data_IF_080162649619
#
_entry.id   IF_080162649619
#
_cell.length_a   1.000
_cell.length_b   1.000
_cell.length_c   1.000
_cell.angle_alpha   90.00
_cell.angle_beta   90.00
_cell.angle_gamma   90.00
#
_symmetry.space_group_name_H-M   'P 1'
#
loop_
_entity.id
_entity.type
_entity.pdbx_description
1 polymer ?
#
# COMPACT_ATOMS: atom_id res chain seq x y z
N UNK A 1 -29.39 -15.59 -23.81
CA UNK A 1 -30.86 -15.10 -24.11
C UNK A 1 -31.37 -14.04 -23.33
N UNK A 2 -32.17 -13.20 -24.16
CA UNK A 2 -32.38 -11.55 -23.99
C UNK A 2 -31.57 -10.55 -24.49
N UNK A 3 -30.62 -11.17 -25.64
CA UNK A 3 -29.78 -10.47 -26.51
C UNK A 3 -30.19 -9.21 -27.06
N UNK A 4 -30.57 -7.80 -26.95
CA UNK A 4 -30.84 -6.88 -27.81
C UNK A 4 -30.69 -6.51 -28.94
N UNK A 5 -31.06 -6.76 -30.26
CA UNK A 5 -30.13 -6.61 -31.53
C UNK A 5 -31.33 -5.20 -31.99
N UNK A 6 -30.41 -4.15 -32.27
CA UNK A 6 -31.04 -2.99 -32.91
C UNK A 6 -30.66 -2.24 -34.36
N UNK A 7 -30.96 -2.12 -35.29
CA UNK A 7 -30.41 -1.49 -36.47
C UNK A 7 -30.33 0.01 -36.07
N UNK A 8 -28.82 0.34 -36.26
CA UNK A 8 -28.45 1.38 -36.03
C UNK A 8 -29.36 2.68 -36.77
N UNK A 9 -29.66 2.62 -37.92
CA UNK A 9 -30.35 3.68 -38.67
C UNK A 9 -32.09 3.82 -38.86
N UNK A 10 -32.49 2.16 -38.12
CA UNK A 10 -33.89 2.22 -37.86
C UNK A 10 -34.65 1.69 -36.47
N UNK A 11 -35.62 2.36 -35.91
CA UNK A 11 -35.76 1.98 -34.56
C UNK A 11 -36.90 0.76 -34.73
N UNK A 12 -35.78 0.00 -35.01
CA UNK A 12 -36.21 -1.98 -34.94
C UNK A 12 -35.65 -2.72 -34.11
N UNK A 13 -35.92 -3.14 -33.27
CA UNK A 13 -35.45 -4.25 -32.65
C UNK A 13 -35.92 -5.38 -32.52
N UNK A 14 -35.02 -6.25 -32.27
CA UNK A 14 -35.28 -7.81 -31.66
C UNK A 14 -34.63 -8.07 -30.46
N UNK A 15 -35.02 -9.55 -29.98
CA UNK A 15 -34.99 -9.94 -28.44
C UNK A 15 -34.18 -11.52 -28.82
N UNK A 16 -33.26 -11.82 -28.42
CA UNK A 16 -32.95 -13.15 -28.98
C UNK A 16 -33.69 -13.96 -27.96
N UNK A 17 -33.99 -15.07 -28.58
CA UNK A 17 -34.75 -16.27 -27.31
C UNK A 17 -33.45 -17.25 -26.38
N UNK A 18 -33.91 -18.16 -26.14
CA UNK A 18 -33.21 -18.99 -24.83
C UNK A 18 -31.90 -19.63 -25.20
N UNK A 19 -32.08 -19.67 -26.93
CA UNK A 19 -30.98 -20.35 -27.40
C UNK A 19 -29.91 -19.16 -28.29
N UNK A 20 -30.70 -18.07 -28.19
CA UNK A 20 -29.60 -16.96 -28.60
C UNK A 20 -30.74 -17.14 -30.23
N UNK A 21 -30.96 -17.15 -30.63
CA UNK A 21 -31.89 -17.15 -32.34
C UNK A 21 -32.26 -15.67 -31.81
N UNK A 22 -32.72 -14.60 -32.86
CA UNK A 22 -33.48 -13.22 -33.06
C UNK A 22 -33.96 -13.50 -34.45
N UNK A 23 -35.11 -12.96 -34.73
CA UNK A 23 -35.96 -12.51 -35.97
C UNK A 23 -35.79 -11.17 -36.18
N UNK A 24 -34.91 -10.39 -37.33
CA UNK A 24 -35.02 -8.88 -37.45
C UNK A 24 -35.95 -8.98 -38.83
N UNK A 25 -37.23 -8.11 -39.02
CA UNK A 25 -37.97 -8.07 -40.25
C UNK A 25 -37.16 -6.80 -41.09
N UNK A 26 -37.46 -7.05 -42.38
CA UNK A 26 -37.26 -5.75 -42.88
C UNK A 26 -35.87 -5.12 -42.93
N UNK A 27 -34.78 -5.41 -43.08
CA UNK A 27 -33.09 -5.41 -42.72
C UNK A 27 -32.76 -5.44 -44.28
N UNK A 28 -31.85 -4.20 -44.62
CA UNK A 28 -31.27 -4.39 -46.03
C UNK A 28 -30.30 -5.17 -45.53
N UNK A 29 -29.66 -5.55 -47.12
CA UNK A 29 -27.83 -5.95 -46.72
C UNK A 29 -27.18 -4.78 -46.72
N UNK A 30 -26.32 -4.66 -45.43
CA UNK A 30 -25.51 -4.01 -44.92
C UNK A 30 -25.89 -2.53 -44.15
N UNK A 31 -27.17 -3.03 -43.70
CA UNK A 31 -27.15 -2.67 -42.23
C UNK A 31 -26.53 -3.04 -41.12
N UNK A 32 -26.11 -2.14 -40.92
CA UNK A 32 -25.59 -2.12 -39.30
C UNK A 32 -26.30 -2.10 -37.98
N UNK A 33 -25.97 -3.71 -37.53
CA UNK A 33 -26.95 -4.32 -35.98
C UNK A 33 -25.96 -3.66 -35.11
N UNK A 34 -26.68 -3.10 -34.13
CA UNK A 34 -26.12 -2.98 -32.43
C UNK A 34 -26.78 -3.91 -31.90
N UNK A 35 -25.72 -4.65 -31.28
CA UNK A 35 -26.41 -6.09 -30.49
C UNK A 35 -25.52 -6.01 -28.99
N UNK A 36 -26.49 -5.54 -27.90
CA UNK A 36 -26.26 -5.81 -26.31
C UNK A 36 -26.85 -6.52 -25.80
N UNK A 37 -26.71 -7.57 -24.54
CA UNK A 37 -26.87 -7.90 -23.64
C UNK A 37 -26.02 -7.87 -22.55
N UNK A 38 -26.85 -7.72 -21.09
CA UNK A 38 -26.57 -8.04 -19.74
C UNK A 38 -24.98 -9.07 -19.38
N UNK A 39 -24.31 -8.50 -19.46
CA UNK A 39 -22.44 -9.68 -18.97
C UNK A 39 -21.68 -9.71 -20.74
N UNK A 40 -22.32 -8.51 -21.61
CA UNK A 40 -21.29 -8.74 -22.99
C UNK A 40 -21.12 -7.84 -23.27
N UNK A 41 -19.83 -7.25 -24.18
CA UNK A 41 -19.49 -6.22 -24.56
C UNK A 41 -20.54 -6.04 -25.63
N UNK A 42 -20.90 -4.60 -25.99
CA UNK A 42 -21.42 -4.12 -27.47
C UNK A 42 -21.19 -4.51 -28.46
N UNK A 43 -21.41 -5.04 -29.36
CA UNK A 43 -20.82 -5.65 -30.15
C UNK A 43 -22.17 -4.60 -31.71
N UNK A 44 -21.18 -4.33 -33.01
CA UNK A 44 -21.92 -3.68 -34.00
C UNK A 44 -21.73 -5.31 -35.04
N UNK A 45 -22.52 -5.50 -35.71
CA UNK A 45 -22.23 -6.17 -36.96
C UNK A 45 -23.02 -5.74 -38.42
N UNK A 46 -22.57 -5.94 -39.75
CA UNK A 46 -23.04 -6.00 -40.62
C UNK A 46 -24.13 -7.04 -40.86
N UNK A 47 -25.52 -6.59 -41.49
CA UNK A 47 -26.52 -7.29 -41.65
C UNK A 47 -26.03 -8.39 -43.23
N UNK A 48 -26.07 -9.75 -42.61
CA UNK A 48 -25.29 -10.64 -43.87
C UNK A 48 -26.65 -11.38 -43.91
N UNK A 49 -27.13 -12.02 -45.06
CA UNK A 49 -28.27 -12.96 -45.03
C UNK A 49 -27.72 -13.86 -45.66
N UNK A 50 -26.34 -14.34 -45.14
CA UNK A 50 -26.14 -16.18 -45.47
C UNK A 50 -26.47 -16.84 -44.19
N UNK A 51 -26.77 -18.27 -44.46
CA UNK A 51 -27.34 -19.50 -44.17
C UNK A 51 -27.10 -19.04 -42.57
N UNK A 52 -26.29 -19.03 -42.30
CA UNK A 52 -25.31 -19.24 -40.85
C UNK A 52 -24.77 -17.96 -40.15
N UNK A 53 -25.76 -16.71 -40.38
CA UNK A 53 -25.43 -15.60 -39.83
C UNK A 53 -25.17 -15.69 -38.54
N UNK A 54 -23.99 -15.79 -37.97
CA UNK A 54 -23.89 -15.96 -36.25
C UNK A 54 -22.96 -14.10 -35.95
N UNK A 55 -23.94 -13.42 -35.02
CA UNK A 55 -22.83 -12.72 -34.44
C UNK A 55 -22.01 -13.45 -32.96
N UNK A 56 -21.29 -13.17 -32.82
CA UNK A 56 -20.39 -13.41 -31.51
C UNK A 56 -19.89 -12.28 -30.49
N UNK A 57 -20.57 -12.45 -29.22
CA UNK A 57 -20.22 -11.16 -28.22
C UNK A 57 -19.38 -11.45 -27.44
N UNK A 58 -18.36 -11.10 -27.14
CA UNK A 58 -17.42 -11.19 -26.03
C UNK A 58 -17.80 -10.85 -24.62
N UNK A 59 -17.31 -11.60 -23.70
CA UNK A 59 -17.94 -11.60 -22.24
C UNK A 59 -17.60 -10.09 -21.63
N UNK A 60 -18.56 -9.11 -21.11
CA UNK A 60 -18.07 -8.46 -20.47
C UNK A 60 -17.54 -8.81 -19.07
N UNK A 61 -16.28 -8.70 -19.41
CA UNK A 61 -15.31 -9.01 -18.20
C UNK A 61 -14.79 -8.46 -17.11
N UNK A 62 -15.45 -6.66 -17.81
CA UNK A 62 -15.04 -5.83 -16.54
C UNK A 62 -16.55 -5.74 -15.70
N UNK A 63 -17.62 -5.99 -16.19
CA UNK A 63 -18.53 -5.93 -15.26
C UNK A 63 -18.23 -6.83 -14.31
N UNK A 64 -17.81 -7.69 -14.38
CA UNK A 64 -17.38 -9.40 -13.38
C UNK A 64 -15.99 -8.66 -12.49
N UNK A 65 -14.91 -8.10 -13.64
CA UNK A 65 -13.60 -7.89 -13.00
C UNK A 65 -14.00 -6.61 -11.62
N UNK A 66 -15.04 -5.73 -12.14
CA UNK A 66 -15.25 -4.81 -10.61
C UNK A 66 -16.14 -5.35 -10.06
N UNK A 67 -16.25 -6.09 -9.29
CA UNK A 67 -16.47 -6.57 -8.25
C UNK A 67 -15.50 -5.93 -6.54
N UNK A 68 -16.92 -5.42 -6.01
CA UNK A 68 -16.28 -4.76 -4.55
C UNK A 68 -16.17 -6.39 -3.58
N UNK A 69 -15.30 -6.44 -2.91
CA UNK A 69 -15.20 -7.84 -1.84
C UNK A 69 -16.02 -6.85 -0.56
N UNK A 70 -16.85 -7.72 -0.35
CA UNK A 70 -17.72 -7.24 1.07
C UNK A 70 -17.74 -8.63 1.94
N UNK A 71 -17.76 -8.04 2.81
CA UNK A 71 -18.03 -9.39 3.91
C UNK A 71 -18.57 -10.14 4.03
N UNK A 72 -17.87 -11.26 3.59
CA UNK A 72 -18.80 -12.85 2.83
C UNK A 72 -19.20 -12.95 1.60
N UNK A 73 -19.32 -11.57 0.78
CA UNK A 73 -19.55 -11.26 -0.24
C UNK A 73 -18.90 -10.59 -1.61
N UNK A 74 -19.16 -10.74 -2.28
CA UNK A 74 -18.56 -9.94 -3.28
C UNK A 74 -20.31 -9.74 -4.34
N UNK A 75 -20.13 -8.23 -5.02
CA UNK A 75 -20.94 -7.47 -5.53
C UNK A 75 -20.41 -6.70 -6.42
N UNK A 76 -21.03 -6.75 -7.29
CA UNK A 76 -20.82 -5.80 -8.42
C UNK A 76 -20.79 -4.43 -8.10
N UNK A 77 -19.88 -3.66 -8.52
CA UNK A 77 -19.44 -2.09 -7.77
C UNK A 77 -20.73 -1.28 -8.20
N UNK A 78 -21.09 -1.44 -9.24
CA UNK A 78 -22.64 -0.55 -9.54
C UNK A 78 -23.87 -1.01 -8.67
N UNK A 79 -24.00 -1.96 -7.84
CA UNK A 79 -25.08 -2.30 -6.65
C UNK A 79 -24.34 -2.35 -5.11
N UNK A 80 -23.27 -1.57 -5.04
CA UNK A 80 -22.39 -1.31 -4.04
C UNK A 80 -23.08 0.07 -3.69
N UNK A 81 -23.76 0.57 -2.28
CA UNK A 81 -24.45 1.36 -1.96
C UNK A 81 -23.67 1.88 -0.73
N UNK A 82 -22.65 1.42 -0.10
CA UNK A 82 -21.88 1.06 0.87
C UNK A 82 -20.63 2.06 0.85
N UNK A 83 -19.65 3.01 1.48
CA UNK A 83 -18.80 3.85 1.12
C UNK A 83 -17.87 3.09 1.33
N UNK A 84 -17.13 2.47 0.27
CA UNK A 84 -15.43 1.79 0.21
C UNK A 84 -14.11 2.19 -0.84
N UNK A 85 -13.45 1.74 -0.21
CA UNK A 85 -12.29 2.01 -1.09
C UNK A 85 -11.68 0.58 -1.49
N UNK A 86 -11.24 0.32 -2.44
CA UNK A 86 -10.46 -0.69 -3.07
C UNK A 86 -8.94 -0.62 -3.65
N UNK A 87 -7.92 -1.22 -3.34
CA UNK A 87 -7.00 -0.98 -3.36
C UNK A 87 -6.57 -2.50 -4.25
N UNK A 88 -5.99 -2.18 -5.13
CA UNK A 88 -5.46 -3.81 -6.22
C UNK A 88 -3.95 -4.09 -5.64
N UNK A 89 -3.87 -5.31 -5.36
CA UNK A 89 -2.38 -5.95 -4.91
C UNK A 89 -1.06 -5.75 -5.72
N UNK A 90 -1.99 -5.20 -7.12
CA UNK A 90 -0.69 -4.88 -8.14
C UNK A 90 -0.37 -3.07 -8.07
N UNK A 91 -1.10 -2.75 -6.97
CA UNK A 91 -1.03 -1.19 -6.86
C UNK A 91 -0.38 -1.21 -5.81
N UNK A 92 -0.53 -2.28 -4.80
CA UNK A 92 0.15 -2.28 -3.42
C UNK A 92 1.58 -2.66 -4.32
N UNK A 93 1.72 -3.61 -4.93
CA UNK A 93 3.09 -4.03 -5.24
C UNK A 93 4.18 -2.71 -5.85
N UNK A 94 3.48 -1.36 -6.54
CA UNK A 94 4.34 -0.61 -6.95
C UNK A 94 5.26 0.42 -5.58
N UNK A 95 4.67 0.14 -4.10
CA UNK A 95 5.05 0.48 -3.12
C UNK A 95 5.82 -0.06 -2.27
N UNK A 96 7.22 0.08 -2.43
CA UNK A 96 8.18 -0.75 -1.93
C UNK A 96 8.49 -0.53 -0.08
N UNK A 97 7.29 -0.48 0.28
CA UNK A 97 6.85 -0.13 2.10
C UNK A 97 7.22 -1.62 2.93
N UNK A 98 7.99 -1.59 3.75
CA UNK A 98 8.37 -2.45 4.94
C UNK A 98 7.17 -2.85 5.56
N UNK A 99 6.13 -1.59 6.06
CA UNK A 99 4.67 -1.91 6.76
C UNK A 99 3.97 -1.57 5.71
N UNK A 100 2.73 -2.27 5.35
CA UNK A 100 2.28 -2.14 4.65
C UNK A 100 1.14 -1.11 4.74
N UNK A 101 0.61 -0.99 5.72
CA UNK A 101 -0.02 0.35 6.10
C UNK A 101 0.19 1.70 5.19
N UNK A 102 2.05 1.66 5.42
CA UNK A 102 2.37 2.99 4.81
C UNK A 102 2.22 3.34 3.60
N UNK A 103 1.93 2.15 2.71
CA UNK A 103 1.40 2.12 1.03
C UNK A 103 0.34 2.83 1.11
N UNK A 104 -0.86 2.66 2.19
CA UNK A 104 -2.26 3.71 2.03
C UNK A 104 -1.98 5.05 1.87
N UNK A 105 -0.60 5.66 2.57
CA UNK A 105 -0.80 6.93 2.45
C UNK A 105 -0.90 7.34 0.78
N UNK A 106 -1.69 8.80 0.80
CA UNK A 106 -2.03 9.11 -0.11
C UNK A 106 -2.77 7.97 -1.64
N UNK A 107 -2.50 6.77 -1.38
CA UNK A 107 -3.43 5.78 -2.12
C UNK A 107 -4.96 5.26 -2.06
N UNK A 108 -5.28 5.44 -0.47
CA UNK A 108 -6.58 5.33 -0.13
C UNK A 108 -7.26 6.62 0.39
N UNK A 109 -8.33 7.23 -0.33
CA UNK A 109 -9.01 8.01 -0.15
C UNK A 109 -9.58 8.02 1.25
N UNK A 110 -9.77 8.88 2.51
CA UNK A 110 -10.43 8.69 3.47
C UNK A 110 -9.69 7.76 4.24
N UNK A 111 -8.67 7.20 4.15
CA UNK A 111 -7.69 6.51 5.21
C UNK A 111 -6.27 7.31 5.41
N UNK A 112 -6.36 7.76 6.65
CA UNK A 112 -4.72 8.81 7.53
C UNK A 112 -4.00 7.52 7.79
N UNK A 113 -2.86 7.64 7.84
CA UNK A 113 -1.96 6.72 8.48
C UNK A 113 -1.12 7.96 8.97
N UNK A 114 -0.18 7.39 10.28
CA UNK A 114 0.80 8.09 10.96
C UNK A 114 1.64 7.00 11.29
N UNK A 115 3.21 7.23 10.82
CA UNK A 115 4.47 6.48 10.86
C UNK A 115 5.05 7.08 12.46
N UNK A 116 4.84 6.66 13.15
CA UNK A 116 5.68 7.11 14.37
C UNK A 116 7.39 7.29 14.77
N UNK A 117 7.36 5.82 14.32
CA UNK A 117 8.87 5.33 14.18
C UNK A 117 9.30 4.72 12.64
N UNK A 118 10.32 4.69 12.03
CA UNK A 118 10.92 4.20 11.00
C UNK A 118 11.76 3.43 10.99
N UNK A 119 12.15 3.00 12.16
CA UNK A 119 13.37 1.75 12.03
C UNK A 119 13.11 0.64 12.04
N UNK A 120 14.25 -0.26 11.48
CA UNK A 120 13.92 -1.56 10.57
C UNK A 120 13.52 -2.58 12.05
N UNK A 121 11.89 -3.01 12.20
CA UNK A 121 11.49 -3.57 13.46
C UNK A 121 10.66 -3.41 14.07
N UNK A 122 10.72 -2.17 14.54
CA UNK A 122 10.42 -1.04 15.10
C UNK A 122 9.27 0.09 14.68
N UNK A 123 8.75 0.00 13.39
CA UNK A 123 8.22 0.40 12.69
C UNK A 123 7.12 0.90 13.10
N UNK A 124 5.83 1.50 13.77
CA UNK A 124 4.75 1.90 14.34
C UNK A 124 3.90 2.58 13.50
N UNK A 125 3.21 1.76 12.73
CA UNK A 125 2.25 3.14 11.82
C UNK A 125 0.83 2.20 12.27
N UNK A 126 0.42 3.65 13.08
CA UNK A 126 -1.24 3.98 13.29
C UNK A 126 -1.86 4.24 11.91
N UNK A 127 -3.08 3.57 11.96
CA UNK A 127 -4.06 4.18 10.89
C UNK A 127 -5.31 4.24 11.39
N UNK A 128 -5.78 5.19 10.78
CA UNK A 128 -7.64 6.06 10.94
C UNK A 128 -8.35 6.01 10.10
N UNK A 129 -9.17 5.39 9.33
CA UNK A 129 -11.00 5.85 8.95
C UNK A 129 -11.37 6.79 8.90
N UNK A 130 -11.23 7.90 8.13
CA UNK A 130 -12.28 8.90 8.37
C UNK A 130 -11.49 9.66 10.00
N UNK A 131 -10.63 9.98 10.23
CA UNK A 131 -10.26 10.37 11.63
C UNK A 131 -10.07 9.17 12.26
N UNK A 132 -9.99 10.14 13.87
CA UNK A 132 -9.69 9.71 15.24
C UNK A 132 -11.08 9.89 15.73
N UNK A 133 -11.82 8.66 15.82
CA UNK A 133 -13.77 8.69 16.60
C UNK A 133 -13.50 8.50 18.26
N UNK A 134 -12.72 8.73 19.06
CA UNK A 134 -12.74 7.93 20.00
C UNK A 134 -11.48 8.34 20.89
N UNK A 135 -11.46 9.01 22.22
CA UNK A 135 -10.68 9.44 23.12
C UNK A 135 -9.95 8.54 23.71
N UNK A 136 -10.46 7.06 23.69
CA UNK A 136 -9.74 5.83 24.03
C UNK A 136 -8.38 5.30 22.87
N UNK A 137 -7.62 5.49 23.22
CA UNK A 137 -6.48 5.34 22.44
C UNK A 137 -6.47 4.14 21.96
N UNK A 138 -6.17 2.96 22.76
CA UNK A 138 -6.33 1.62 22.41
C UNK A 138 -7.66 0.99 21.38
N UNK A 139 -8.90 2.20 21.56
CA UNK A 139 -9.46 1.25 20.45
C UNK A 139 -9.95 2.21 19.35
N UNK A 140 -8.64 3.05 18.81
CA UNK A 140 -8.55 4.29 17.91
C UNK A 140 -8.83 3.36 16.62
N UNK A 141 -7.73 2.31 16.36
CA UNK A 141 -8.06 0.85 15.46
C UNK A 141 -8.58 0.81 14.87
N UNK A 142 -9.35 0.68 13.17
CA UNK A 142 -9.80 -0.05 12.27
C UNK A 142 -9.86 -1.57 12.73
N UNK A 143 -11.02 -2.81 12.56
CA UNK A 143 -10.72 -3.89 12.35
C UNK A 143 -10.34 -4.16 10.88
N UNK A 144 -9.18 -5.14 11.43
CA UNK A 144 -8.38 -5.97 9.98
C UNK A 144 -9.05 -7.44 9.72
N UNK A 145 -9.38 -7.67 8.84
CA UNK A 145 -10.03 -8.78 8.46
C UNK A 145 -8.89 -9.61 7.43
N UNK A 146 -8.49 -10.83 7.47
CA UNK A 146 -7.79 -11.67 6.68
C UNK A 146 -8.22 -12.53 6.45
N UNK A 147 -8.73 -12.62 5.20
CA UNK A 147 -9.15 -13.71 4.45
C UNK A 147 -10.43 -14.43 5.87
N UNK A 148 -11.56 -13.38 5.92
CA UNK A 148 -12.47 -13.70 6.81
C UNK A 148 -12.27 -13.96 8.37
N UNK A 149 -10.62 -13.76 9.06
CA UNK A 149 -10.35 -13.75 9.91
C UNK A 149 -9.45 -12.63 10.19
N UNK A 150 -9.78 -11.97 11.77
CA UNK A 150 -9.12 -10.93 12.28
C UNK A 150 -7.62 -11.33 12.37
N UNK A 151 -6.69 -10.15 12.01
CA UNK A 151 -5.03 -10.20 11.98
C UNK A 151 -4.93 -9.02 11.94
N UNK A 152 -3.49 -9.09 12.40
CA UNK A 152 -2.63 -7.76 12.32
C UNK A 152 -2.40 -7.73 10.98
N UNK A 153 -2.05 -6.16 10.15
CA UNK A 153 -1.68 -6.18 8.98
C UNK A 153 -0.03 -6.07 9.14
N UNK A 154 0.57 -5.78 10.09
CA UNK A 154 2.34 -5.52 10.21
C UNK A 154 2.88 -6.61 9.62
N UNK A 155 2.36 -7.98 9.50
CA UNK A 155 3.16 -9.10 9.43
C UNK A 155 3.00 -9.46 7.56
N UNK A 156 1.83 -8.59 7.09
CA UNK A 156 1.66 -8.97 5.53
C UNK A 156 2.34 -8.45 4.57
N UNK A 157 2.42 -9.06 3.98
CA UNK A 157 3.69 -8.30 2.54
C UNK A 157 2.59 -8.61 1.47
N UNK A 158 2.98 -7.00 0.39
CA UNK A 158 1.72 -6.66 -0.18
C UNK A 158 1.82 -8.36 -1.44
N UNK A 159 2.44 -8.85 -1.99
CA UNK A 159 2.61 -9.76 -2.76
C UNK A 159 1.84 -10.90 -2.79
N UNK A 160 1.10 -11.40 -1.65
CA UNK A 160 0.55 -12.23 -1.64
C UNK A 160 -1.05 -12.05 -1.71
N UNK A 161 -1.13 -10.35 -1.38
CA UNK A 161 -3.01 -9.73 -1.56
C UNK A 161 -2.93 -9.63 -3.29
N UNK A 162 -4.17 -9.99 -3.12
CA UNK A 162 -5.39 -9.65 -4.32
C UNK A 162 -5.79 -8.11 -4.22
N UNK A 163 -6.37 -8.02 -3.15
CA UNK A 163 -6.84 -6.46 -2.90
C UNK A 163 -7.24 -6.30 -1.63
N UNK A 164 -7.17 -5.27 -1.25
CA UNK A 164 -7.65 -4.52 0.26
C UNK A 164 -8.76 -3.89 0.25
N UNK A 165 -10.05 -3.89 0.50
CA UNK A 165 -11.40 -3.13 0.86
C UNK A 165 -11.33 -2.62 1.99
N UNK A 166 -11.30 -0.78 2.09
CA UNK A 166 -11.64 -0.09 3.10
C UNK A 166 -13.16 -0.19 3.40
N UNK A 167 -13.86 -0.57 4.65
CA UNK A 167 -15.40 0.01 4.77
C UNK A 167 -15.23 0.90 5.59
N UNK A 168 -15.91 1.91 5.29
CA UNK A 168 -15.65 3.36 5.89
C UNK A 168 -17.26 3.77 6.59
N UNK A 169 -18.33 3.23 6.26
CA UNK A 169 -19.76 3.58 6.45
C UNK A 169 -19.81 2.22 7.86
N UNK A 170 -21.33 2.89 8.35
CA UNK A 170 -21.52 1.88 9.47
C UNK A 170 -22.41 0.63 8.56
N UNK A 171 -22.96 1.23 7.27
CA UNK A 171 -23.92 -0.26 7.02
C UNK A 171 -22.94 -0.84 6.32
N UNK A 172 -21.24 -0.61 5.80
CA UNK A 172 -20.49 -1.61 5.56
C UNK A 172 -20.21 -2.51 6.45
N UNK A 173 -19.43 -1.74 7.60
CA UNK A 173 -19.38 -2.61 8.92
C UNK A 173 -20.43 -3.21 10.32
N UNK A 174 -21.71 -2.65 9.50
CA UNK A 174 -22.51 -3.40 10.38
C UNK A 174 -23.04 -4.63 10.88
N UNK A 175 -22.04 -5.61 9.66
CA UNK A 175 -21.53 -7.31 10.82
C UNK A 175 -20.63 -7.49 11.28
N UNK A 176 -19.52 -6.73 11.46
CA UNK A 176 -19.03 -6.94 13.07
C UNK A 176 -19.19 -5.81 13.95
N UNK A 177 -20.58 -5.50 14.01
CA UNK A 177 -20.85 -4.82 15.15
C UNK A 177 -20.52 -3.74 16.05
N UNK A 178 -19.75 -3.89 16.94
CA UNK A 178 -19.12 -2.61 17.89
C UNK A 178 -17.60 -2.70 17.73
N UNK A 179 -17.14 -3.55 17.34
CA UNK A 179 -15.81 -3.84 16.58
C UNK A 179 -15.50 -2.81 15.35
N UNK A 180 -16.59 -2.74 14.68
CA UNK A 180 -16.44 -2.66 13.02
C UNK A 180 -16.48 -0.92 13.35
N UNK A 181 -16.86 -0.28 14.72
CA UNK A 181 -16.86 1.30 14.32
C UNK A 181 -16.27 1.98 14.28
N UNK A 182 -14.68 1.75 13.85
CA UNK A 182 -13.89 2.83 13.70
C UNK A 182 -13.72 2.64 11.94
N UNK A 183 -14.35 1.35 11.39
CA UNK A 183 -13.85 1.24 9.81
C UNK A 183 -13.31 -0.49 9.82
N UNK A 184 -13.75 -1.09 8.98
CA UNK A 184 -12.69 -2.03 8.55
C UNK A 184 -12.13 -2.57 7.10
N UNK A 185 -10.91 -2.82 7.74
CA UNK A 185 -10.11 -3.23 6.47
C UNK A 185 -10.03 -5.00 6.07
N UNK A 186 -10.60 -5.27 4.94
CA UNK A 186 -11.01 -6.32 4.18
C UNK A 186 -9.90 -6.87 3.91
N UNK A 187 -8.54 -7.80 3.61
CA UNK A 187 -7.50 -7.97 2.74
C UNK A 187 -7.89 -9.57 2.32
N UNK A 188 -8.49 -9.68 1.24
CA UNK A 188 -8.55 -10.68 0.20
C UNK A 188 -7.03 -11.26 -0.31
N UNK A 189 -6.41 -12.36 0.00
CA UNK A 189 -5.47 -12.91 -0.64
C UNK A 189 -6.12 -13.57 -1.95
N UNK A 190 -4.42 -13.36 -2.65
CA UNK A 190 -4.76 -14.74 -3.99
C UNK A 190 -4.77 -15.96 -3.95
N UNK A 191 -5.38 -16.51 -4.65
CA UNK A 191 -5.77 -17.67 -4.57
C UNK A 191 -5.46 -18.62 -6.14
N UNK A 192 -5.50 -19.86 -5.91
CA UNK A 192 -5.05 -20.73 -7.24
C UNK A 192 -6.04 -20.52 -7.97
N UNK A 193 -5.89 -20.66 -9.59
CA UNK A 193 -6.51 -21.04 -10.85
C UNK A 193 -6.71 -21.87 -11.24
N UNK A 194 -7.12 -22.35 -11.83
CA UNK A 194 -7.74 -23.66 -12.19
C UNK A 194 -6.73 -23.15 -13.99
N UNK A 195 -5.70 -24.22 -13.94
CA UNK A 195 -4.75 -24.17 -15.18
C UNK A 195 -3.52 -24.65 -15.04
N UNK A 196 -2.63 -24.56 -15.58
CA UNK A 196 -1.00 -24.62 -15.74
C UNK A 196 -0.47 -24.05 -14.85
N UNK A 197 0.50 -24.65 -13.64
CA UNK A 197 1.52 -24.08 -13.17
C UNK A 197 2.24 -22.82 -13.56
N UNK A 198 1.46 -21.72 -12.44
CA UNK A 198 2.51 -20.38 -12.99
C UNK A 198 3.46 -20.21 -11.91
N UNK A 199 4.68 -19.84 -12.20
CA UNK A 199 5.67 -19.52 -11.03
C UNK A 199 6.37 -18.34 -11.31
N UNK A 200 6.01 -16.80 -10.70
CA UNK A 200 6.45 -15.58 -10.60
C UNK A 200 7.28 -15.61 -9.25
N UNK A 201 9.06 -14.99 -9.58
CA UNK A 201 9.65 -14.77 -8.92
C UNK A 201 10.19 -13.34 -9.18
N UNK A 202 10.48 -12.53 -8.18
CA UNK A 202 10.42 -11.38 -7.96
C UNK A 202 11.76 -10.76 -7.27
N UNK A 203 13.01 -10.24 -6.99
CA UNK A 203 13.58 -9.79 -6.85
C UNK A 203 14.15 -8.12 -6.77
N UNK A 204 13.79 -7.23 -5.55
CA UNK A 204 13.85 -6.00 -5.44
C UNK A 204 14.96 -5.79 -5.11
N UNK A 205 15.58 -4.54 -5.32
CA UNK A 205 16.94 -4.01 -4.54
C UNK A 205 16.86 -3.03 -4.29
N UNK A 206 16.25 -2.28 -3.02
CA UNK A 206 16.65 -0.53 -2.79
C UNK A 206 17.32 -0.35 -1.88
N UNK A 207 17.25 1.04 -1.78
CA UNK A 207 18.16 2.03 -0.82
C UNK A 207 17.08 2.61 -0.18
N UNK A 208 17.28 3.07 1.30
CA UNK A 208 16.40 3.76 2.22
C UNK A 208 17.44 5.42 2.35
N UNK A 209 16.94 6.48 2.11
CA UNK A 209 17.77 7.61 2.30
C UNK A 209 16.34 8.55 3.29
N UNK A 210 16.90 9.13 4.07
CA UNK A 210 16.50 9.81 5.17
C UNK A 210 15.46 11.72 4.37
N UNK A 211 14.48 11.46 4.27
CA UNK A 211 14.20 12.48 3.47
C UNK A 211 14.12 13.82 3.80
N UNK A 212 14.58 14.35 4.93
CA UNK A 212 14.31 15.94 5.30
C UNK A 212 15.06 15.60 6.77
N UNK A 213 16.78 16.14 6.68
CA UNK A 213 16.86 15.97 8.64
C UNK A 213 16.73 17.84 8.68
N UNK A 214 16.26 18.16 9.76
CA UNK A 214 16.06 19.49 10.45
C UNK A 214 17.83 20.09 10.24
N UNK A 215 17.95 21.53 9.69
CA UNK A 215 19.33 21.52 9.63
C UNK A 215 19.82 21.98 11.00
N UNK A 216 20.88 21.33 11.74
CA UNK A 216 20.98 21.67 12.88
C UNK A 216 22.24 22.96 12.93
N UNK A 217 22.02 23.65 14.05
CA UNK A 217 22.91 25.14 14.50
C UNK A 217 24.38 24.50 14.70
N UNK A 218 25.07 25.24 14.30
CA UNK A 218 26.41 25.55 15.02
C UNK A 218 26.77 25.81 16.45
N UNK A 219 27.86 24.99 16.46
CA UNK A 219 27.73 25.36 18.42
C UNK A 219 27.77 26.99 18.35
N UNK A 220 28.47 27.81 17.83
CA UNK A 220 28.30 28.83 18.16
C UNK A 220 26.65 29.81 18.37
N UNK A 221 25.81 29.72 17.37
CA UNK A 221 24.73 29.62 16.95
C UNK A 221 23.82 29.35 18.26
N UNK A 222 23.76 27.97 18.44
CA UNK A 222 23.13 27.42 19.69
C UNK A 222 23.72 27.91 20.80
N UNK A 223 24.99 28.50 21.09
CA UNK A 223 25.22 28.70 22.47
C UNK A 223 24.88 30.38 22.60
N UNK A 224 24.78 31.20 21.44
CA UNK A 224 23.97 32.54 21.05
C UNK A 224 22.72 32.54 21.16
N UNK A 225 21.70 31.85 20.92
CA UNK A 225 20.46 31.60 21.06
C UNK A 225 19.55 31.15 22.73
N UNK A 226 21.00 30.49 23.11
CA UNK A 226 20.43 29.95 24.35
C UNK A 226 20.55 31.08 25.22
N UNK A 227 22.02 31.77 25.38
CA UNK A 227 21.93 33.15 25.96
C UNK A 227 21.23 34.40 25.73
N UNK A 228 20.82 34.41 24.37
CA UNK A 228 19.46 35.38 24.63
C UNK A 228 18.06 34.71 24.94
N UNK A 229 18.13 33.24 25.02
CA UNK A 229 16.92 32.53 25.32
C UNK A 229 16.87 32.98 27.30
N UNK A 230 18.08 32.88 27.75
CA UNK A 230 17.89 32.94 29.03
C UNK A 230 17.79 34.72 29.63
N UNK A 231 18.36 35.54 28.23
CA UNK A 231 18.33 36.62 28.97
C UNK A 231 16.94 37.45 28.77
N UNK A 232 15.96 36.85 28.19
CA UNK A 232 14.45 37.24 28.14
C UNK A 232 13.58 36.51 29.53
N UNK A 233 14.56 35.47 29.39
CA UNK A 233 14.21 35.00 30.96
C UNK A 233 14.39 35.32 32.34
N UNK A 234 15.40 36.83 32.03
CA UNK A 234 15.90 37.49 33.05
C UNK A 234 16.92 36.99 33.88
N UNK A 235 17.25 35.39 33.09
CA UNK A 235 18.66 34.32 33.80
C UNK A 235 19.63 35.03 33.48
N UNK A 236 21.20 35.30 34.17
CA UNK A 236 21.99 35.07 33.24
C UNK A 236 22.70 33.97 32.01
N UNK A 237 23.17 34.35 31.52
CA UNK A 237 24.41 34.14 30.56
C UNK A 237 25.03 32.56 31.02
N UNK A 238 24.33 31.28 30.12
CA UNK A 238 25.23 29.83 30.37
C UNK A 238 26.26 30.01 29.66
N UNK A 239 26.85 30.50 28.62
CA UNK A 239 28.04 31.08 28.15
C UNK A 239 28.66 32.43 28.19
N UNK A 240 29.97 32.43 28.68
CA UNK A 240 30.87 33.58 28.86
C UNK A 240 30.88 34.37 27.21
N UNK A 241 31.22 35.22 27.49
CA UNK A 241 32.04 35.63 26.15
C UNK A 241 33.64 35.16 25.07
N UNK A 242 34.07 34.74 26.44
CA UNK A 242 35.21 33.35 26.26
C UNK A 242 34.82 32.21 25.79
N UNK A 243 33.95 31.62 26.35
CA UNK A 243 33.24 30.63 25.42
C UNK A 243 32.41 30.14 24.12
N UNK A 244 31.86 31.73 24.18
CA UNK A 244 31.51 32.41 22.61
C UNK A 244 32.26 32.46 21.59
N UNK A 245 33.47 33.13 21.77
CA UNK A 245 35.16 33.03 21.38
C UNK A 245 35.15 32.16 20.90
N UNK A 246 35.68 30.84 21.35
CA UNK A 246 36.22 29.59 21.52
C UNK A 246 35.04 28.60 20.54
N UNK A 247 33.70 29.00 20.80
CA UNK A 247 32.61 28.17 19.40
C UNK A 247 32.78 28.78 18.12
N UNK A 248 33.31 30.09 18.54
CA UNK A 248 32.98 30.82 16.77
C UNK A 248 34.27 29.86 16.08
N UNK A 249 35.76 30.47 16.68
CA UNK A 249 36.67 29.47 16.21
C UNK A 249 36.57 28.12 16.07
N UNK A 250 35.98 27.59 16.58
CA UNK A 250 35.97 25.92 15.99
C UNK A 250 35.01 26.11 14.67
N UNK A 251 33.78 26.54 14.83
CA UNK A 251 33.44 26.99 13.63
C UNK A 251 33.49 27.59 12.39
N UNK A 252 34.23 28.56 12.83
CA UNK A 252 35.63 28.22 11.80
C UNK A 252 36.11 27.99 11.16
N UNK A 253 36.52 26.44 11.33
CA UNK A 253 37.32 25.34 11.04
C UNK A 253 38.87 25.52 12.14
N UNK A 254 38.90 26.54 13.17
CA UNK A 254 40.34 26.18 13.77
C UNK A 254 40.47 24.60 14.83
N UNK A 255 41.27 23.88 14.85
CA UNK A 255 41.54 23.15 15.58
C UNK A 255 41.99 23.85 17.15
N UNK A 256 41.75 23.22 18.30
CA UNK A 256 41.86 23.93 19.18
C UNK A 256 42.97 22.85 20.07
N UNK A 257 43.92 22.78 20.84
CA UNK A 257 44.61 22.15 21.61
C UNK A 257 44.64 22.19 23.21
N UNK A 258 44.62 21.20 23.79
CA UNK A 258 44.48 20.80 25.28
C UNK A 258 43.18 20.45 25.46
N UNK A 259 42.88 20.95 26.93
CA UNK A 259 41.80 20.63 27.14
C UNK A 259 40.39 21.28 26.06
N UNK A 260 40.80 22.82 25.38
CA UNK A 260 39.57 23.27 24.91
C UNK A 260 39.48 22.43 23.67
N UNK A 261 39.94 21.97 23.11
CA UNK A 261 39.53 20.42 21.99
C UNK A 261 38.69 19.73 22.35
N UNK A 262 38.20 19.16 24.06
CA UNK A 262 37.48 18.50 24.65
C UNK A 262 35.98 19.39 25.21
N UNK A 263 36.70 20.57 25.44
CA UNK A 263 35.54 21.36 25.90
C UNK A 263 34.31 21.75 24.44
N UNK A 264 35.18 22.66 23.34
CA UNK A 264 34.88 23.49 22.46
C UNK A 264 34.90 22.46 21.31
N UNK A 265 33.74 21.80 20.89
CA UNK A 265 33.54 21.19 19.25
C UNK A 265 32.24 21.66 18.46
N UNK A 266 32.24 21.21 17.04
CA UNK A 266 30.99 21.93 16.41
C UNK A 266 31.33 20.46 15.73
N UNK A 267 30.35 19.52 15.92
CA UNK A 267 30.35 18.37 15.35
C UNK A 267 28.21 18.26 14.60
N UNK A 268 28.29 18.06 13.72
CA UNK A 268 27.37 17.69 12.94
C UNK A 268 26.95 16.03 13.09
N UNK A 269 25.99 15.84 13.87
CA UNK A 269 25.73 14.44 14.56
C UNK A 269 25.11 14.27 13.66
N UNK A 270 24.21 14.37 12.80
CA UNK A 270 23.47 13.55 11.64
C UNK A 270 24.65 13.61 10.56
N UNK A 271 25.35 13.79 10.48
CA UNK A 271 26.81 13.29 9.24
C UNK A 271 27.35 12.70 9.78
N UNK A 272 27.23 12.21 11.43
CA UNK A 272 28.15 11.56 12.11
C UNK A 272 27.63 10.43 12.73
N UNK A 273 26.77 10.16 12.24
CA UNK A 273 26.00 9.22 13.21
C UNK A 273 25.22 7.87 12.07
N UNK A 274 24.73 8.91 10.79
CA UNK A 274 23.62 8.78 9.95
C UNK A 274 24.55 8.08 9.00
N UNK A 275 23.91 7.10 7.68
CA UNK A 275 24.52 6.91 6.83
C UNK A 275 23.62 7.43 5.28
N UNK A 276 23.76 7.32 4.58
CA UNK A 276 23.39 8.68 3.40
C UNK A 276 22.37 7.36 2.97
N UNK A 277 22.82 6.29 3.20
CA UNK A 277 21.90 5.13 2.41
C UNK A 277 21.85 3.81 3.27
N UNK A 278 20.82 3.24 3.47
CA UNK A 278 20.94 1.69 4.08
C UNK A 278 19.93 1.13 2.72
N UNK A 279 20.71 -0.52 2.72
CA UNK A 279 20.24 -1.18 1.62
C UNK A 279 18.87 -2.22 2.14
N UNK A 280 18.27 -2.39 1.36
CA UNK A 280 16.27 -2.86 1.40
C UNK A 280 16.82 -3.84 0.14
N UNK A 281 16.66 -5.34 0.76
CA UNK A 281 16.57 -6.83 -0.39
C UNK A 281 15.21 -7.20 0.16
N UNK A 282 13.99 -7.51 -0.86
CA UNK A 282 13.01 -8.13 -1.06
C UNK A 282 12.83 -9.55 -2.12
N UNK A 283 12.93 -10.75 -1.75
CA UNK A 283 12.79 -11.31 -2.60
C UNK A 283 11.02 -12.44 -2.67
N UNK A 284 10.75 -12.60 -3.65
CA UNK A 284 8.90 -13.11 -3.87
C UNK A 284 9.44 -14.28 -4.58
N UNK A 285 8.87 -15.23 -4.23
CA UNK A 285 8.50 -16.81 -4.92
C UNK A 285 7.19 -16.83 -4.57
N UNK A 286 6.33 -17.30 -5.98
CA UNK A 286 4.95 -17.52 -5.91
C UNK A 286 5.01 -18.54 -6.80
N UNK A 287 4.05 -19.55 -6.38
CA UNK A 287 3.72 -20.79 -7.06
C UNK A 287 1.90 -20.96 -7.29
N UNK A 288 1.32 -21.12 -8.58
CA UNK A 288 -0.05 -20.92 -8.19
C UNK A 288 -0.24 -21.83 -9.65
N UNK A 289 -1.61 -22.95 -9.21
CA UNK A 289 -2.13 -23.76 -10.25
C UNK A 289 -3.28 -24.30 -9.89
N UNK A 290 -3.58 -25.76 -10.37
CA UNK A 290 -4.99 -26.37 -9.90
C UNK A 290 -6.00 -26.50 -11.39
N UNK A 291 -6.32 -27.38 -11.08
CA UNK A 291 -7.47 -27.92 -12.00
C UNK A 291 -9.04 -27.82 -11.26
N UNK A 292 -10.23 -28.11 -11.66
CA UNK A 292 -11.55 -28.42 -11.29
C UNK A 292 -11.82 -28.74 -9.93
N UNK A 293 -11.01 -29.64 -9.59
CA UNK A 293 -11.08 -29.88 -8.17
C UNK A 293 -10.60 -29.48 -7.35
N UNK A 294 -9.06 -29.46 -7.35
CA UNK A 294 -8.11 -28.55 -6.14
C UNK A 294 -7.22 -27.45 -7.11
N UNK A 295 -6.99 -26.13 -6.15
CA UNK A 295 -6.41 -25.05 -6.63
C UNK A 295 -5.23 -24.92 -5.86
N UNK A 296 -4.34 -24.25 -6.19
CA UNK A 296 -3.40 -23.63 -4.84
C UNK A 296 -2.82 -22.28 -4.96
N UNK A 297 -2.45 -21.87 -4.56
CA UNK A 297 -1.69 -20.87 -4.22
C UNK A 297 -0.88 -20.66 -3.12
N UNK A 298 0.84 -21.00 -3.92
CA UNK A 298 1.84 -21.11 -2.52
C UNK A 298 3.17 -20.09 -2.46
N UNK A 299 3.08 -19.08 -1.86
CA UNK A 299 3.93 -17.97 -1.50
C UNK A 299 5.13 -18.15 -0.27
N UNK A 300 6.30 -17.46 -1.33
CA UNK A 300 7.36 -17.63 0.05
C UNK A 300 7.80 -15.70 -0.44
N UNK A 301 8.24 -14.84 0.53
CA UNK A 301 8.91 -13.81 0.74
C UNK A 301 9.83 -13.27 1.69
N UNK A 302 11.10 -12.96 1.61
CA UNK A 302 11.85 -12.64 2.54
C UNK A 302 11.96 -11.10 2.30
N UNK A 303 12.49 -10.60 3.57
CA UNK A 303 12.97 -9.30 3.44
C UNK A 303 13.84 -8.78 4.45
N UNK A 304 14.76 -8.31 3.75
CA UNK A 304 16.23 -8.18 4.53
C UNK A 304 16.11 -6.24 4.24
N UNK A 305 15.79 -5.47 5.59
CA UNK A 305 16.32 -3.87 5.68
C UNK A 305 17.17 -3.58 7.03
N UNK A 306 18.25 -3.01 6.34
CA UNK A 306 18.90 -2.64 7.83
C UNK A 306 18.69 -0.77 7.78
N UNK A 307 19.33 -0.77 9.01
CA UNK A 307 19.09 0.63 9.60
C UNK A 307 19.90 2.07 9.14
N UNK A 308 19.53 3.27 9.51
CA UNK A 308 19.81 4.22 8.56
C UNK A 308 21.50 5.10 9.93
N UNK A 309 21.58 3.91 10.99
CA UNK A 309 22.57 4.45 11.99
C UNK A 309 24.11 4.12 11.56
N UNK A 310 24.93 4.69 11.71
CA UNK A 310 26.21 4.41 11.50
C UNK A 310 26.91 3.65 12.31
N UNK A 311 27.21 2.77 12.65
CA UNK A 311 27.73 1.55 14.07
C UNK A 311 29.19 1.31 14.10
N UNK A 312 29.62 1.99 12.89
CA UNK A 312 30.87 1.94 12.91
C UNK A 312 32.25 1.58 14.28
N UNK A 313 31.78 2.89 14.66
CA UNK A 313 32.10 2.87 16.15
C UNK A 313 31.96 2.16 17.03
N UNK A 314 30.91 1.05 17.07
CA UNK A 314 30.51 0.68 17.94
C UNK A 314 30.78 -1.06 17.94
N UNK A 315 31.24 -1.46 16.10
CA UNK A 315 32.18 -2.62 15.77
C UNK A 315 33.39 -2.45 16.64
N UNK A 316 33.80 -1.36 16.45
CA UNK A 316 35.66 -1.24 16.37
C UNK A 316 35.45 -1.52 18.07
N UNK A 317 35.00 -0.97 19.08
CA UNK A 317 35.68 -0.94 20.55
C UNK A 317 34.86 -2.35 20.94
N UNK A 318 33.55 -3.48 20.63
CA UNK A 318 32.93 -4.00 21.48
C UNK A 318 32.48 -5.39 20.60
N UNK A 319 33.50 -5.07 19.36
CA UNK A 319 33.44 -6.71 18.77
C UNK A 319 32.38 -7.26 18.25
N UNK A 320 31.10 -6.64 18.68
CA UNK A 320 30.08 -7.13 17.86
C UNK A 320 29.59 -5.51 17.06
N UNK A 321 28.38 -5.61 16.20
CA UNK A 321 27.46 -4.96 15.31
C UNK A 321 26.39 -4.64 16.11
N UNK A 322 25.86 -3.19 16.47
CA UNK A 322 25.16 -2.59 16.86
C UNK A 322 23.96 -2.54 15.67
N UNK A 323 24.11 -2.41 14.44
CA UNK A 323 23.61 -2.16 13.59
C UNK A 323 22.30 -2.93 13.24
N UNK A 324 21.11 -1.95 13.70
CA UNK A 324 19.43 -2.61 13.13
C UNK A 324 19.48 -3.33 11.68
N UNK A 325 19.04 -4.43 12.15
CA UNK A 325 18.70 -5.25 10.94
C UNK A 325 17.21 -6.04 11.13
N UNK A 326 16.36 -5.80 10.26
CA UNK A 326 15.41 -6.77 9.78
C UNK A 326 15.27 -7.34 8.98
N UNK A 327 15.04 -8.81 9.36
CA UNK A 327 14.87 -9.76 8.79
C UNK A 327 13.46 -10.71 9.00
N UNK A 328 12.75 -10.26 7.76
CA UNK A 328 11.25 -11.04 8.07
C UNK A 328 11.28 -12.11 6.70
N UNK A 329 10.90 -13.44 7.15
CA UNK A 329 10.10 -14.29 6.16
C UNK A 329 8.69 -14.57 6.25
N UNK A 330 8.14 -14.64 5.22
CA UNK A 330 6.49 -15.10 5.40
C UNK A 330 6.47 -15.76 4.67
N UNK A 331 5.48 -17.36 5.12
CA UNK A 331 4.93 -18.30 3.96
C UNK A 331 3.77 -18.43 3.86
N UNK A 332 2.72 -18.71 2.88
CA UNK A 332 1.21 -18.40 2.87
C UNK A 332 1.16 -19.45 2.20
N UNK A 333 -0.13 -19.85 1.94
CA UNK A 333 -0.36 -21.15 1.27
C UNK A 333 -1.95 -21.40 1.51
N UNK A 334 -2.82 -21.26 0.37
CA UNK A 334 -3.80 -21.02 -0.29
C UNK A 334 -4.41 -22.79 -1.00
N UNK A 335 -5.03 -23.53 -0.31
CA UNK A 335 -5.49 -24.60 -1.46
C UNK A 335 -7.10 -24.85 -1.08
N UNK A 336 -7.65 -24.95 -2.27
CA UNK A 336 -8.93 -24.89 -2.65
C UNK A 336 -9.37 -26.17 -2.70
N UNK A 337 -10.33 -27.04 -2.33
CA UNK A 337 -10.90 -28.26 -2.44
C UNK A 337 -12.20 -28.74 -3.12
#
# INVERSE_FOLDING_TARGET
AGAVVNVVEASRIALSDKDGFFTLKNVKPADELYVSSVGYLPTTAIADFEENFKIVMDADLDEYAHTTPLPFNRKPKKFVTESTSIVTGEELEKHPVTVLQNAFTSTVTGVETYEAQSEPGWSETAMYIRGIRTMNASARSPLIIVDNVERDLSFLDAYPIESITILKDAAATAIYGMRGANGAVLVTTKRGEAGKTKINFTQEVGFQTIAGIPESQNSYNYALSRNQARYLDGLSPEYSDEDLEYYRRVCNGEQLEGMAKYKYFNTNWHDTMLRDAAPQYRTNLSVSGGNARARYYVSFSYLRQEGLFDTKWTEWNEGYSTQEVLNRYNLRSNIDI
#
